data_IF_264190406147
#
_entry.id   IF_264190406147
#
_cell.length_a   1.000
_cell.length_b   1.000
_cell.length_c   1.000
_cell.angle_alpha   90.00
_cell.angle_beta   90.00
_cell.angle_gamma   90.00
#
_symmetry.space_group_name_H-M   'P 1'
#
loop_
_entity.id
_entity.type
_entity.pdbx_description
1 polymer ?
#
# COMPACT_ATOMS: atom_id res chain seq x y z
N UNK A 1 11.18 -60.97 -6.72
CA UNK A 1 12.06 -59.57 -6.30
C UNK A 1 11.50 -58.70 -6.68
N UNK A 2 10.59 -57.79 -5.88
CA UNK A 2 10.55 -55.99 -6.29
C UNK A 2 11.39 -55.72 -5.91
N UNK A 3 12.30 -54.84 -7.46
CA UNK A 3 12.69 -53.73 -7.38
C UNK A 3 12.57 -52.44 -6.97
N UNK A 4 13.60 -51.65 -6.16
CA UNK A 4 12.85 -50.90 -4.91
C UNK A 4 13.12 -49.36 -6.05
N UNK A 5 12.13 -48.16 -6.24
CA UNK A 5 12.40 -47.76 -7.15
C UNK A 5 13.81 -46.47 -6.57
N UNK A 6 14.68 -46.10 -7.66
CA UNK A 6 15.48 -45.59 -7.62
C UNK A 6 15.19 -43.79 -7.21
N UNK A 7 16.16 -43.29 -6.29
CA UNK A 7 16.00 -41.69 -5.96
C UNK A 7 15.97 -40.88 -7.11
N UNK A 8 15.15 -39.93 -6.96
CA UNK A 8 15.47 -39.14 -7.96
C UNK A 8 16.68 -37.99 -7.97
N UNK A 9 16.98 -37.56 -8.77
CA UNK A 9 18.19 -36.96 -9.59
C UNK A 9 18.47 -35.68 -8.72
N UNK A 10 19.18 -35.26 -8.24
CA UNK A 10 20.05 -33.87 -7.64
C UNK A 10 19.75 -32.66 -8.74
N UNK A 11 18.64 -31.50 -8.21
CA UNK A 11 18.99 -30.40 -9.30
C UNK A 11 20.64 -29.57 -9.61
N UNK A 12 20.60 -30.21 -10.41
CA UNK A 12 21.93 -28.74 -10.47
C UNK A 12 21.76 -27.86 -11.21
N UNK A 13 21.52 -26.84 -10.10
CA UNK A 13 21.54 -25.08 -10.21
C UNK A 13 23.12 -24.38 -10.88
N UNK A 14 22.43 -24.10 -12.04
CA UNK A 14 23.65 -23.76 -12.77
C UNK A 14 23.72 -22.29 -11.96
N UNK A 15 24.42 -22.05 -11.43
CA UNK A 15 24.74 -20.80 -11.08
C UNK A 15 25.72 -19.77 -12.07
N UNK A 16 24.68 -18.93 -13.04
CA UNK A 16 25.50 -17.94 -13.78
C UNK A 16 26.43 -17.13 -13.08
N UNK A 17 27.53 -17.19 -12.65
CA UNK A 17 28.12 -16.24 -11.95
C UNK A 17 28.42 -15.31 -12.64
N UNK A 18 27.24 -14.50 -13.37
CA UNK A 18 27.32 -13.46 -13.82
C UNK A 18 27.53 -12.14 -12.73
N UNK A 19 28.22 -11.34 -12.40
CA UNK A 19 28.30 -10.27 -11.47
C UNK A 19 28.59 -10.45 -10.49
N UNK A 20 29.69 -10.82 -9.57
CA UNK A 20 30.48 -10.86 -8.21
C UNK A 20 30.85 -9.92 -8.96
N UNK A 21 30.95 -8.57 -8.75
CA UNK A 21 31.44 -7.32 -8.99
C UNK A 21 32.14 -7.18 -7.99
N UNK A 22 33.60 -7.50 -7.73
CA UNK A 22 35.09 -7.13 -7.36
C UNK A 22 35.24 -5.61 -6.98
N UNK A 23 34.21 -5.04 -6.67
CA UNK A 23 34.39 -3.54 -6.19
C UNK A 23 34.76 -3.81 -4.63
N UNK A 24 35.93 -3.97 -4.61
CA UNK A 24 36.75 -4.16 -3.17
C UNK A 24 38.22 -4.25 -2.83
N UNK A 25 38.96 -3.85 -4.18
CA UNK A 25 39.76 -3.05 -4.02
C UNK A 25 40.25 -1.74 -4.35
N UNK A 26 39.67 -1.26 -3.72
CA UNK A 26 40.48 0.70 -3.96
C UNK A 26 40.93 0.91 -3.33
N UNK A 27 42.34 0.97 -3.57
CA UNK A 27 43.78 1.49 -2.47
C UNK A 27 43.61 2.19 -1.68
N UNK A 28 43.47 1.72 -0.39
CA UNK A 28 43.43 3.32 0.86
C UNK A 28 44.72 4.04 0.89
N UNK A 29 45.50 4.13 0.07
CA UNK A 29 46.73 5.11 0.54
C UNK A 29 46.50 6.16 -0.37
N UNK A 30 45.70 7.11 0.55
CA UNK A 30 45.63 8.23 0.21
C UNK A 30 45.87 8.80 1.64
N UNK A 31 46.83 9.54 2.54
CA UNK A 31 46.84 9.85 3.61
C UNK A 31 46.10 11.39 3.85
N UNK A 32 45.01 11.09 3.83
CA UNK A 32 44.16 11.97 4.01
C UNK A 32 44.09 12.58 5.36
N UNK A 33 44.64 13.65 5.96
CA UNK A 33 44.79 14.02 7.08
C UNK A 33 43.87 14.78 7.39
N UNK A 34 42.53 14.40 8.13
CA UNK A 34 41.14 15.45 8.65
C UNK A 34 41.54 15.64 9.79
N UNK A 35 42.21 17.19 10.16
CA UNK A 35 42.08 17.76 11.08
C UNK A 35 40.72 17.95 11.75
N UNK A 36 40.86 17.14 13.14
CA UNK A 36 39.93 17.41 14.10
C UNK A 36 39.69 18.31 14.75
N UNK A 37 38.52 19.53 14.12
CA UNK A 37 38.41 20.41 14.94
C UNK A 37 38.63 20.62 16.82
N UNK A 38 38.74 21.65 17.23
CA UNK A 38 39.24 21.44 18.89
C UNK A 38 37.57 21.47 20.07
N UNK A 39 36.70 21.61 18.99
CA UNK A 39 35.45 21.67 20.02
C UNK A 39 34.65 19.86 19.54
N UNK A 40 35.51 19.08 19.45
CA UNK A 40 35.12 17.77 18.67
C UNK A 40 34.66 16.78 20.06
N UNK A 41 35.32 16.79 21.23
CA UNK A 41 34.96 16.32 22.84
C UNK A 41 33.50 16.94 22.77
N UNK A 42 32.99 18.37 22.56
CA UNK A 42 31.94 18.73 22.82
C UNK A 42 30.63 18.57 22.18
N UNK A 43 30.41 18.34 21.01
CA UNK A 43 29.77 18.20 20.00
C UNK A 43 28.35 16.91 20.26
N UNK A 44 27.72 16.94 19.95
CA UNK A 44 27.25 15.62 20.09
C UNK A 44 26.56 14.70 18.98
N UNK A 45 27.20 15.29 17.99
CA UNK A 45 27.06 14.25 16.55
C UNK A 45 28.44 14.33 15.85
N UNK A 46 29.21 13.97 16.13
CA UNK A 46 30.97 13.96 15.69
C UNK A 46 30.83 13.47 14.39
N UNK A 47 30.62 12.70 13.67
CA UNK A 47 30.53 12.60 12.03
C UNK A 47 29.28 13.10 11.56
N UNK A 48 29.43 13.20 10.18
CA UNK A 48 29.04 13.47 8.97
C UNK A 48 28.11 12.32 8.83
N UNK A 49 28.59 10.71 8.90
CA UNK A 49 27.83 9.84 8.64
C UNK A 49 26.83 9.29 9.84
N UNK A 50 27.34 9.92 11.19
CA UNK A 50 25.97 10.15 12.33
C UNK A 50 25.41 11.58 12.31
N UNK A 51 25.54 12.21 12.06
CA UNK A 51 24.11 13.11 11.35
C UNK A 51 23.66 13.02 10.33
N UNK A 52 24.01 12.19 9.34
CA UNK A 52 23.10 11.54 8.03
C UNK A 52 22.09 10.67 8.52
N UNK A 53 22.71 9.76 9.73
CA UNK A 53 21.70 8.54 10.43
C UNK A 53 20.55 9.22 10.96
N UNK A 54 20.87 10.06 11.74
CA UNK A 54 19.94 10.95 12.74
C UNK A 54 18.74 11.62 11.60
N UNK A 55 19.30 12.10 10.61
CA UNK A 55 18.48 12.79 9.75
C UNK A 55 17.65 11.99 8.96
N UNK A 56 18.00 10.63 8.74
CA UNK A 56 17.38 9.56 7.95
C UNK A 56 16.48 9.35 9.22
N UNK A 57 16.63 8.65 10.41
CA UNK A 57 15.53 8.55 11.49
C UNK A 57 14.81 9.40 11.96
N UNK A 58 15.08 10.48 12.02
CA UNK A 58 14.37 11.91 11.64
C UNK A 58 12.93 12.07 10.69
N UNK A 59 13.83 12.05 10.05
CA UNK A 59 12.43 11.59 8.64
C UNK A 59 11.53 10.55 8.57
N UNK A 60 11.74 9.53 9.12
CA UNK A 60 11.41 8.39 8.88
C UNK A 60 9.71 8.60 10.24
N UNK A 61 10.60 8.93 11.40
CA UNK A 61 9.78 9.51 12.73
C UNK A 61 8.39 10.24 12.44
N UNK A 62 9.07 11.47 11.80
CA UNK A 62 7.85 12.69 11.23
C UNK A 62 6.88 12.21 9.99
N UNK A 63 7.59 10.91 9.06
CA UNK A 63 6.75 10.21 7.99
C UNK A 63 5.50 9.60 8.83
N UNK A 64 6.26 8.96 9.86
CA UNK A 64 5.08 7.87 10.45
C UNK A 64 4.34 8.68 11.79
N UNK A 65 4.44 9.84 12.28
CA UNK A 65 3.58 10.66 12.76
C UNK A 65 2.73 11.04 11.91
N UNK A 66 2.90 11.59 10.94
CA UNK A 66 1.64 12.28 9.70
C UNK A 66 1.33 11.11 9.18
N UNK A 67 1.42 9.84 9.21
CA UNK A 67 0.11 8.80 8.75
C UNK A 67 -0.56 8.38 9.96
N UNK A 68 -0.05 8.45 11.37
CA UNK A 68 -0.18 7.98 12.14
C UNK A 68 -1.72 9.24 12.33
N UNK A 69 -1.61 10.76 12.07
CA UNK A 69 -2.24 11.96 12.18
C UNK A 69 -3.38 11.61 11.36
N UNK A 70 -2.74 11.13 10.17
CA UNK A 70 -4.00 11.17 8.77
C UNK A 70 -4.94 9.95 8.76
N UNK A 71 -4.29 9.05 9.52
CA UNK A 71 -4.94 8.01 10.01
C UNK A 71 -5.99 8.18 10.88
N UNK A 72 -5.68 8.78 11.63
CA UNK A 72 -6.55 9.29 13.35
C UNK A 72 -7.99 10.20 12.60
N UNK A 73 -6.99 11.17 11.91
CA UNK A 73 -8.61 12.34 11.05
C UNK A 73 -9.20 11.32 10.43
N UNK A 74 -8.54 10.62 9.13
CA UNK A 74 -9.53 9.56 8.29
C UNK A 74 -10.72 8.97 9.12
N UNK A 75 -10.05 7.95 10.44
CA UNK A 75 -11.01 7.24 11.38
C UNK A 75 -12.02 7.95 12.11
N UNK A 76 -11.68 9.42 12.51
CA UNK A 76 -12.50 10.24 13.07
C UNK A 76 -14.17 10.72 12.08
N UNK A 77 -13.37 11.14 10.80
CA UNK A 77 -14.07 11.06 9.66
C UNK A 77 -15.25 10.15 9.48
N UNK A 78 -14.56 9.17 9.16
CA UNK A 78 -15.39 8.00 8.97
C UNK A 78 -16.36 7.51 10.15
N UNK A 79 -15.82 7.85 11.27
CA UNK A 79 -16.86 7.73 12.67
C UNK A 79 -18.12 8.73 12.64
N UNK A 80 -18.27 9.76 12.07
CA UNK A 80 -18.70 10.70 12.04
C UNK A 80 -20.11 11.02 10.95
N UNK A 81 -19.10 10.55 9.75
CA UNK A 81 -20.30 10.30 8.55
C UNK A 81 -20.74 8.89 8.58
N UNK A 82 -20.42 7.36 9.41
CA UNK A 82 -21.43 6.68 9.77
C UNK A 82 -22.36 7.01 10.36
N UNK A 83 -22.34 7.91 11.73
CA UNK A 83 -23.53 8.04 12.34
C UNK A 83 -24.56 8.98 11.46
N UNK A 84 -23.91 9.78 10.27
CA UNK A 84 -25.11 10.68 10.05
C UNK A 84 -25.37 9.65 8.79
N UNK A 85 -25.21 8.72 8.27
CA UNK A 85 -25.64 7.83 7.72
C UNK A 85 -26.70 6.59 8.22
N UNK A 86 -25.79 6.64 9.31
CA UNK A 86 -27.16 5.45 9.77
C UNK A 86 -28.59 6.35 10.64
N UNK A 87 -28.46 8.23 10.76
CA UNK A 87 -29.68 8.41 10.87
C UNK A 87 -30.38 8.35 10.13
N UNK A 88 -30.07 8.86 8.73
CA UNK A 88 -30.73 9.13 7.29
C UNK A 88 -31.02 7.63 7.25
N UNK A 89 -30.26 6.36 7.89
CA UNK A 89 -31.21 4.88 7.41
C UNK A 89 -32.32 4.56 8.26
N UNK A 90 -32.28 5.61 9.56
CA UNK A 90 -33.46 5.50 10.77
C UNK A 90 -34.03 6.04 10.33
N UNK A 91 -34.51 7.24 9.56
CA UNK A 91 -35.44 8.07 9.11
C UNK A 91 -36.14 7.76 8.39
N UNK A 92 -35.28 6.93 7.38
CA UNK A 92 -36.00 6.50 5.58
C UNK A 92 -35.74 4.96 6.12
N UNK A 93 -36.11 3.93 7.22
CA UNK A 93 -36.21 2.51 7.27
C UNK A 93 -37.23 2.03 6.40
N UNK A 94 -38.54 2.65 6.49
CA UNK A 94 -39.75 2.43 5.76
C UNK A 94 -39.32 2.12 4.42
N UNK A 95 -38.56 2.54 3.55
CA UNK A 95 -38.30 2.38 2.19
C UNK A 95 -37.39 1.24 1.74
N UNK A 96 -38.27 0.26 1.46
CA UNK A 96 -37.24 -1.24 1.57
C UNK A 96 -36.20 -1.29 -0.37
N UNK A 97 -36.62 0.12 -0.92
CA UNK A 97 -35.19 -0.42 -1.73
C UNK A 97 -34.48 0.62 -1.03
N UNK A 98 -33.86 1.12 -0.25
CA UNK A 98 -32.83 2.10 0.19
C UNK A 98 -32.08 0.79 1.45
N UNK A 99 -32.83 0.18 2.18
CA UNK A 99 -32.76 -0.89 3.06
C UNK A 99 -31.86 -2.04 2.39
N UNK A 100 -32.99 -2.38 1.14
CA UNK A 100 -32.12 -3.64 -0.15
C UNK A 100 -30.65 -3.05 -0.55
N UNK A 101 -30.54 -2.32 -0.92
CA UNK A 101 -29.26 -1.88 -1.60
C UNK A 101 -27.97 -1.57 -0.30
N UNK A 102 -28.64 -0.74 1.32
CA UNK A 102 -27.64 -0.98 2.13
C UNK A 102 -26.95 -2.68 2.44
N UNK A 103 -27.78 -3.39 2.47
CA UNK A 103 -27.46 -4.53 2.45
C UNK A 103 -26.48 -5.39 1.64
N UNK A 104 -26.93 -5.47 0.09
CA UNK A 104 -25.99 -5.71 -0.81
C UNK A 104 -24.90 -4.98 -0.49
N UNK A 105 -24.57 -3.82 -0.79
CA UNK A 105 -23.15 -3.33 -0.61
C UNK A 105 -22.63 -3.48 0.83
N UNK A 106 -22.90 -3.92 2.16
CA UNK A 106 -22.76 -4.48 3.09
C UNK A 106 -21.66 -5.78 2.64
N UNK A 107 -22.61 -6.73 2.01
CA UNK A 107 -22.50 -8.18 1.69
C UNK A 107 -21.34 -7.89 0.73
N UNK A 108 -21.30 -7.13 -0.20
CA UNK A 108 -20.47 -7.26 -1.52
C UNK A 108 -19.09 -6.88 -0.76
N UNK A 109 -18.95 -6.00 0.29
CA UNK A 109 -17.94 -5.24 0.67
C UNK A 109 -17.02 -6.29 1.43
N UNK A 110 -18.23 -6.71 2.71
CA UNK A 110 -17.58 -7.64 3.28
C UNK A 110 -16.90 -9.11 2.31
N UNK A 111 -17.79 -9.53 1.72
CA UNK A 111 -17.37 -10.69 0.76
C UNK A 111 -15.97 -10.18 0.07
N UNK A 112 -15.58 -8.99 -0.41
CA UNK A 112 -14.69 -8.40 -0.96
C UNK A 112 -13.40 -8.38 0.03
N UNK A 113 -13.71 -7.94 1.05
CA UNK A 113 -12.88 -7.58 2.28
C UNK A 113 -12.30 -8.94 2.57
N UNK A 114 -12.79 -9.72 2.62
CA UNK A 114 -12.66 -11.39 3.51
C UNK A 114 -12.01 -11.68 2.37
N UNK A 115 -12.06 -11.85 1.37
CA UNK A 115 -11.26 -12.01 -0.01
C UNK A 115 -9.78 -11.58 0.20
N UNK A 116 -9.73 -10.47 -0.11
CA UNK A 116 -8.65 -9.49 0.01
C UNK A 116 -7.70 -9.90 1.11
N UNK A 117 -8.01 -10.32 2.46
CA UNK A 117 -7.35 -10.94 3.64
C UNK A 117 -7.25 -11.73 3.33
N UNK A 118 -7.48 -12.42 3.09
CA UNK A 118 -7.00 -14.15 2.65
C UNK A 118 -5.98 -14.22 1.82
N UNK A 119 -6.15 -13.40 0.71
CA UNK A 119 -4.65 -12.70 -0.30
C UNK A 119 -3.81 -12.26 0.17
N UNK A 120 -3.81 -11.57 0.95
CA UNK A 120 -3.00 -10.70 1.44
C UNK A 120 -2.19 -11.96 2.52
N UNK A 121 -2.57 -12.63 3.13
CA UNK A 121 -2.30 -13.57 4.19
C UNK A 121 -1.15 -15.00 3.70
N UNK A 122 -1.47 -14.85 1.96
CA UNK A 122 -1.56 -15.61 1.40
C UNK A 122 0.02 -15.07 0.65
N UNK A 123 0.10 -13.97 0.83
CA UNK A 123 1.32 -13.15 0.31
C UNK A 123 0.94 -12.76 -1.42
N UNK A 124 -0.21 -13.52 -1.90
CA UNK A 124 -0.37 -12.92 -3.31
C UNK A 124 -1.25 -11.89 -3.64
N UNK A 125 -1.28 -11.00 -2.81
CA UNK A 125 -1.70 -9.90 -3.02
C UNK A 125 -0.46 -8.25 -3.62
N UNK A 126 -0.86 -8.49 -4.58
CA UNK A 126 0.15 -8.06 -5.72
C UNK A 126 -0.61 -6.52 -6.18
N UNK A 127 0.22 -5.17 -6.23
CA UNK A 127 -0.23 -4.03 -6.57
C UNK A 127 -0.99 -3.78 -8.00
N UNK A 128 0.11 -4.87 -8.79
CA UNK A 128 -1.02 -5.08 -10.57
C UNK A 128 -2.27 -5.50 -10.34
N UNK A 129 -2.67 -6.69 -9.04
CA UNK A 129 -3.52 -7.25 -9.28
C UNK A 129 -5.06 -6.01 -8.47
N UNK A 130 -4.63 -5.18 -7.41
CA UNK A 130 -5.41 -4.21 -7.33
C UNK A 130 -5.50 -2.93 -7.86
N UNK A 131 -4.66 -2.52 -8.69
CA UNK A 131 -4.65 -1.43 -9.94
C UNK A 131 -5.51 -2.27 -11.35
N UNK A 132 -5.40 -3.49 -11.53
CA UNK A 132 -6.36 -3.62 -12.70
C UNK A 132 -7.39 -3.67 -12.35
N UNK A 133 -8.02 -4.14 -11.12
CA UNK A 133 -9.35 -3.98 -10.40
C UNK A 133 -9.79 -2.81 -10.40
N UNK A 134 -9.48 -1.77 -9.72
CA UNK A 134 -8.99 -0.84 -9.31
C UNK A 134 -9.51 0.18 -11.12
N UNK A 135 -8.74 0.01 -11.91
CA UNK A 135 -8.91 0.82 -13.11
C UNK A 135 -9.85 -0.18 -13.78
N UNK A 136 -10.23 -1.30 -13.86
CA UNK A 136 -11.55 -1.75 -14.02
C UNK A 136 -12.82 -0.91 -13.51
N UNK A 137 -13.14 -1.10 -12.32
CA UNK A 137 -13.95 0.02 -11.65
C UNK A 137 -14.19 1.38 -12.44
N UNK A 138 -12.78 2.20 -12.27
CA UNK A 138 -12.40 3.42 -12.92
C UNK A 138 -13.35 3.75 -14.33
N UNK A 139 -12.90 2.34 -15.28
CA UNK A 139 -12.84 3.03 -16.45
C UNK A 139 -14.94 2.73 -16.49
N UNK A 140 -15.71 1.94 -15.97
CA UNK A 140 -16.56 1.64 -15.89
C UNK A 140 -17.63 2.97 -15.34
N UNK A 141 -16.80 3.42 -14.86
CA UNK A 141 -17.16 4.48 -13.57
C UNK A 141 -17.27 5.84 -15.32
N UNK A 142 -16.11 5.82 -15.29
CA UNK A 142 -16.27 6.87 -16.56
C UNK A 142 -17.05 6.77 -17.88
N UNK A 143 -17.43 5.64 -18.03
CA UNK A 143 -18.20 5.40 -19.01
C UNK A 143 -19.77 5.12 -18.55
N UNK A 144 -20.41 5.05 -17.35
CA UNK A 144 -21.39 5.39 -16.92
C UNK A 144 -21.69 6.76 -16.72
N UNK A 145 -20.63 7.29 -16.79
CA UNK A 145 -21.26 9.01 -16.30
C UNK A 145 -21.45 9.66 -17.66
N UNK A 146 -20.40 9.06 -18.99
CA UNK A 146 -20.68 9.76 -20.41
C UNK A 146 -22.22 9.17 -20.85
N UNK A 147 -22.28 7.53 -20.61
CA UNK A 147 -23.55 7.04 -20.94
C UNK A 147 -25.14 8.13 -20.11
N UNK A 148 -24.70 8.51 -19.01
CA UNK A 148 -25.79 9.16 -17.90
C UNK A 148 -26.03 10.52 -18.47
N UNK A 149 -24.47 11.33 -18.60
CA UNK A 149 -24.81 12.52 -19.34
C UNK A 149 -25.53 12.89 -20.68
N UNK A 150 -25.14 12.04 -21.63
CA UNK A 150 -25.98 11.74 -22.90
C UNK A 150 -27.29 11.80 -22.89
N UNK A 151 -27.88 11.31 -21.78
CA UNK A 151 -29.01 10.45 -21.35
C UNK A 151 -29.98 11.38 -20.95
N UNK A 152 -29.24 12.55 -19.88
CA UNK A 152 -29.86 13.44 -19.10
C UNK A 152 -29.75 14.49 -20.59
N UNK A 153 -29.05 14.83 -21.41
CA UNK A 153 -29.17 15.98 -22.39
C UNK A 153 -30.03 15.30 -23.68
N UNK A 154 -30.58 14.20 -23.99
CA UNK A 154 -31.13 14.19 -24.89
C UNK A 154 -32.28 13.93 -24.66
N UNK A 155 -32.43 12.84 -23.69
CA UNK A 155 -33.38 12.20 -23.29
C UNK A 155 -34.58 12.49 -22.22
N UNK A 156 -34.09 12.84 -21.31
CA UNK A 156 -34.44 13.38 -20.40
C UNK A 156 -33.80 14.82 -19.14
N UNK A 157 -34.10 15.87 -19.78
CA UNK A 157 -33.61 16.49 -19.29
C UNK A 157 -34.04 16.67 -17.49
N UNK A 158 -32.99 17.44 -16.88
CA UNK A 158 -33.43 17.07 -15.77
C UNK A 158 -34.10 18.54 -15.33
N UNK A 159 -35.16 18.55 -14.72
CA UNK A 159 -36.21 19.91 -14.42
C UNK A 159 -35.42 20.41 -12.92
#
# INVERSE_FOLDING_TARGET
MSKAPAAPQPIQVEFNDTETTTSSLVDVDSPHINTVPSNYESQSVKTNTQAERLQREEGEKHRERQYKERSKAAAQRGKAKAKGTYAKLCENKSNPVLVTNAILLTVASAGLGYGAYQKYLRGILTWETVALWSGGIGAAGLVDYFVSKWFFQNKYPPK
#
